data_IF_961913044571
#
_entry.id   IF_961913044571
#
_cell.length_a   1.000
_cell.length_b   1.000
_cell.length_c   1.000
_cell.angle_alpha   90.00
_cell.angle_beta   90.00
_cell.angle_gamma   90.00
#
_symmetry.space_group_name_H-M   'P 1'
#
loop_
_entity.id
_entity.type
_entity.pdbx_description
1 polymer ?
#
# COMPACT_ATOMS: atom_id res chain seq x y z
N UNK A 1 31.54 -15.73 9.14
CA UNK A 1 31.21 -14.05 9.42
C UNK A 1 31.73 -13.32 8.72
N UNK A 2 32.63 -12.88 8.33
CA UNK A 2 32.81 -11.14 6.94
C UNK A 2 31.69 -11.53 5.63
N UNK A 3 31.68 -12.99 5.16
CA UNK A 3 30.73 -13.13 3.82
C UNK A 3 29.87 -13.03 4.42
N UNK A 4 29.35 -13.64 5.77
CA UNK A 4 27.41 -13.67 5.95
C UNK A 4 27.26 -12.11 6.33
N UNK A 5 27.83 -11.62 6.58
CA UNK A 5 27.19 -10.13 7.17
C UNK A 5 27.36 -9.29 5.72
N UNK A 6 28.02 -9.88 4.73
CA UNK A 6 28.02 -8.64 3.38
C UNK A 6 27.41 -9.25 2.42
N UNK A 7 26.39 -10.82 2.50
CA UNK A 7 25.20 -11.10 2.15
C UNK A 7 24.12 -10.74 2.47
N UNK A 8 24.09 -10.59 3.90
CA UNK A 8 22.80 -9.79 4.76
C UNK A 8 22.86 -8.80 4.73
N UNK A 9 23.82 -7.77 4.25
CA UNK A 9 23.42 -6.32 3.76
C UNK A 9 23.32 -6.48 2.10
N UNK A 10 23.38 -6.99 1.34
CA UNK A 10 23.36 -7.36 0.00
C UNK A 10 21.76 -7.70 -0.36
N UNK A 11 21.04 -8.83 0.98
CA UNK A 11 19.36 -8.93 0.87
C UNK A 11 18.87 -7.63 1.18
N UNK A 12 19.51 -7.03 2.21
CA UNK A 12 18.41 -5.90 3.22
C UNK A 12 18.56 -4.50 2.16
N UNK A 13 19.52 -4.47 1.15
CA UNK A 13 19.48 -2.92 0.31
C UNK A 13 18.15 -3.31 -1.05
N UNK A 14 18.63 -4.97 -0.99
CA UNK A 14 17.69 -5.73 -2.34
C UNK A 14 16.25 -5.09 -1.78
N UNK A 15 16.01 -5.46 -0.63
CA UNK A 15 14.64 -5.38 -0.06
C UNK A 15 14.35 -3.87 0.26
N UNK A 16 15.04 -3.03 0.32
CA UNK A 16 15.17 -1.37 0.79
C UNK A 16 14.68 -0.68 -0.36
N UNK A 17 15.03 -1.70 -1.44
CA UNK A 17 15.18 -0.75 -2.92
C UNK A 17 14.23 -0.94 -3.84
N UNK A 18 13.01 -1.91 -3.33
CA UNK A 18 11.78 -2.69 -3.83
C UNK A 18 11.90 -2.83 -5.39
N UNK A 19 13.08 -3.13 -5.95
CA UNK A 19 13.53 -3.55 -7.69
C UNK A 19 13.57 -4.93 -7.42
N UNK A 20 12.44 -5.21 -8.28
CA UNK A 20 11.82 -6.75 -8.51
C UNK A 20 12.36 -7.34 -9.50
N UNK A 21 13.41 -7.05 -10.75
CA UNK A 21 13.08 -7.06 -11.57
C UNK A 21 14.71 -7.58 -12.40
N UNK A 22 15.69 -6.80 -11.21
CA UNK A 22 17.16 -6.94 -11.23
C UNK A 22 17.36 -8.64 -10.42
N UNK A 23 17.46 -9.82 -10.84
CA UNK A 23 17.73 -10.88 -10.62
C UNK A 23 19.35 -10.97 -10.06
N UNK A 24 19.30 -11.63 -8.71
CA UNK A 24 20.41 -11.95 -7.68
C UNK A 24 22.02 -12.15 -8.16
N UNK A 25 22.73 -11.58 -9.99
CA UNK A 25 23.35 -12.20 -10.52
C UNK A 25 24.65 -10.94 -10.38
N UNK A 26 23.60 -9.03 -9.93
CA UNK A 26 24.72 -8.22 -9.95
C UNK A 26 25.30 -7.71 -8.75
N UNK A 27 26.36 -7.97 -7.71
CA UNK A 27 26.54 -7.80 -6.51
C UNK A 27 26.84 -5.88 -6.69
N UNK A 28 25.94 -5.72 -7.52
CA UNK A 28 25.93 -3.97 -7.62
C UNK A 28 25.45 -3.31 -6.82
N UNK A 29 25.53 -3.68 -5.23
CA UNK A 29 25.49 -2.69 -3.85
C UNK A 29 25.37 -1.46 -4.32
N UNK A 30 26.28 -0.47 -5.03
CA UNK A 30 25.69 0.68 -5.20
C UNK A 30 24.75 0.95 -5.56
N UNK A 31 24.18 0.45 -6.38
CA UNK A 31 22.73 0.78 -7.31
C UNK A 31 22.09 0.40 -6.53
N UNK A 32 21.51 -0.38 -5.59
CA UNK A 32 20.68 -0.80 -4.77
C UNK A 32 20.18 0.26 -3.67
N UNK A 33 21.98 0.79 -2.74
CA UNK A 33 21.87 1.95 -1.76
C UNK A 33 21.53 3.61 -2.62
N UNK A 34 22.20 3.74 -4.07
CA UNK A 34 21.50 4.74 -4.84
C UNK A 34 19.88 4.30 -4.86
N UNK A 35 19.28 3.86 -5.55
CA UNK A 35 17.43 3.43 -5.66
C UNK A 35 17.13 3.74 -4.07
N UNK A 36 17.29 2.84 -2.85
CA UNK A 36 17.13 3.48 -1.39
C UNK A 36 17.12 4.44 -1.13
N UNK A 37 18.17 4.93 -1.54
CA UNK A 37 18.36 7.05 -1.05
C UNK A 37 17.01 7.72 -1.87
N UNK A 38 17.20 7.61 -3.02
CA UNK A 38 16.86 8.27 -3.67
C UNK A 38 14.84 8.01 -3.50
N UNK A 39 14.80 6.78 -3.28
CA UNK A 39 13.33 6.17 -2.55
C UNK A 39 13.08 7.11 -1.50
N UNK A 40 14.14 6.87 -0.45
CA UNK A 40 13.99 7.16 0.55
C UNK A 40 13.79 9.19 0.53
N UNK A 41 14.69 9.64 0.03
CA UNK A 41 14.56 11.22 -0.47
C UNK A 41 12.87 11.51 -0.90
N UNK A 42 12.43 11.06 -1.87
CA UNK A 42 11.74 11.22 -2.50
C UNK A 42 9.99 10.82 -1.36
N UNK A 43 9.95 9.89 -0.98
CA UNK A 43 8.94 9.51 0.02
C UNK A 43 9.20 10.35 1.63
N UNK A 44 10.26 11.00 1.54
CA UNK A 44 10.52 11.89 3.29
C UNK A 44 8.98 13.19 3.37
N UNK A 45 8.36 12.52 3.92
CA UNK A 45 7.24 13.80 4.76
C UNK A 45 7.98 14.94 5.36
N UNK A 46 8.02 15.42 4.61
CA UNK A 46 8.74 16.89 5.50
C UNK A 46 8.09 17.21 6.93
N UNK A 47 6.58 17.14 6.89
CA UNK A 47 5.38 17.71 7.98
C UNK A 47 4.31 17.32 7.60
N UNK A 48 3.54 17.05 7.98
CA UNK A 48 2.06 17.11 7.91
C UNK A 48 0.85 18.27 8.57
N UNK A 49 0.69 18.85 7.41
CA UNK A 49 -0.35 20.46 7.83
C UNK A 49 -1.66 19.43 8.58
N UNK A 50 -2.16 19.48 9.40
CA UNK A 50 -3.12 19.37 9.84
C UNK A 50 -4.48 20.37 9.50
N UNK A 51 -5.00 20.36 7.99
CA UNK A 51 -5.44 21.56 7.75
C UNK A 51 -6.95 20.45 7.96
N UNK A 52 -7.56 20.42 9.25
CA UNK A 52 -8.64 19.28 9.49
C UNK A 52 -9.58 19.59 8.48
N UNK A 53 -10.11 20.59 7.76
CA UNK A 53 -10.93 21.35 7.30
C UNK A 53 -10.95 21.45 5.80
N UNK A 54 -9.67 20.74 5.22
CA UNK A 54 -9.59 21.45 4.18
C UNK A 54 -10.04 20.13 2.61
N UNK A 55 -10.33 18.62 3.63
CA UNK A 55 -10.81 18.00 2.86
C UNK A 55 -12.26 18.12 2.80
N UNK A 56 -12.54 18.42 4.14
CA UNK A 56 -14.33 18.41 4.17
C UNK A 56 -14.45 19.34 3.57
N UNK A 57 -13.70 21.15 3.15
CA UNK A 57 -14.16 22.14 2.28
C UNK A 57 -13.91 21.76 0.54
N UNK A 58 -13.03 20.88 0.49
CA UNK A 58 -13.24 20.66 -0.48
C UNK A 58 -13.76 19.40 -1.53
N UNK A 59 -14.34 18.94 -0.77
CA UNK A 59 -14.98 17.73 -0.41
C UNK A 59 -16.54 17.56 -0.37
N UNK A 60 -16.79 19.04 0.18
CA UNK A 60 -18.23 19.32 0.71
C UNK A 60 -19.24 20.47 -0.29
N UNK A 61 -19.60 20.67 -1.42
CA UNK A 61 -20.79 21.06 -2.20
C UNK A 61 -21.51 22.29 -1.09
N UNK A 62 -21.23 23.39 -1.08
CA UNK A 62 -22.32 24.65 -0.69
C UNK A 62 -23.66 24.47 -1.09
N UNK A 63 -23.86 23.82 -2.22
CA UNK A 63 -25.30 23.82 -2.17
C UNK A 63 -25.72 22.65 -3.35
N UNK A 64 -25.84 21.58 -2.97
CA UNK A 64 -26.04 20.50 -3.77
C UNK A 64 -27.51 20.61 -4.36
N UNK A 65 -27.31 20.88 -6.16
CA UNK A 65 -28.36 20.62 -7.04
C UNK A 65 -29.17 20.07 -7.34
N UNK A 66 -29.67 19.05 -7.66
CA UNK A 66 -30.52 18.19 -8.60
C UNK A 66 -29.80 16.43 -8.40
N UNK A 67 -28.79 16.45 -7.18
CA UNK A 67 -28.28 15.15 -7.09
C UNK A 67 -29.57 14.02 -7.21
N UNK A 68 -30.60 13.76 -6.99
CA UNK A 68 -31.41 12.50 -7.53
C UNK A 68 -31.67 12.47 -8.85
N UNK A 69 -31.87 13.59 -9.23
CA UNK A 69 -31.48 13.43 -11.34
C UNK A 69 -30.35 12.74 -11.40
N UNK A 70 -29.65 13.08 -11.14
CA UNK A 70 -28.32 12.46 -11.34
C UNK A 70 -28.21 10.93 -11.31
N UNK A 71 -28.57 10.75 -10.19
CA UNK A 71 -28.02 9.56 -9.46
C UNK A 71 -29.43 8.57 -10.10
N UNK A 72 -30.47 9.03 -10.99
CA UNK A 72 -31.21 8.26 -11.79
C UNK A 72 -30.97 7.79 -13.06
N UNK A 73 -29.43 8.33 -13.44
CA UNK A 73 -29.03 7.95 -14.13
C UNK A 73 -27.61 6.88 -14.05
N UNK A 74 -27.72 6.73 -12.94
CA UNK A 74 -26.30 5.68 -12.17
C UNK A 74 -27.53 4.67 -12.27
N UNK A 75 -26.85 3.23 -12.86
CA UNK A 75 -27.46 2.20 -12.59
C UNK A 75 -26.96 1.50 -11.08
N UNK A 76 -28.06 1.03 -10.35
CA UNK A 76 -27.38 0.28 -9.22
C UNK A 76 -25.98 -0.91 -9.55
N UNK A 77 -25.03 -1.01 -9.48
CA UNK A 77 -24.46 -1.60 -9.37
C UNK A 77 -24.32 -2.99 -8.72
N UNK A 78 -24.29 -2.50 -7.10
CA UNK A 78 -24.67 -3.27 -6.02
C UNK A 78 -26.07 -3.96 -5.85
N UNK A 79 -26.78 -5.00 -6.02
CA UNK A 79 -28.08 -5.64 -5.56
C UNK A 79 -27.62 -5.52 -3.92
N UNK A 80 -29.06 -5.96 -3.36
CA UNK A 80 -29.62 -6.08 -2.43
C UNK A 80 -28.79 -7.19 -1.38
N UNK A 81 -28.69 -8.00 -1.99
CA UNK A 81 -28.16 -9.39 -1.47
C UNK A 81 -26.25 -8.99 -1.55
N UNK A 82 -25.78 -8.28 -2.58
CA UNK A 82 -24.71 -8.18 -2.72
C UNK A 82 -24.13 -7.10 -1.74
N UNK A 83 -24.92 -6.24 -1.31
CA UNK A 83 -24.65 -5.31 -0.01
C UNK A 83 -24.94 -6.17 1.42
N UNK A 84 -25.76 -6.91 1.25
CA UNK A 84 -26.20 -7.80 2.39
C UNK A 84 -24.77 -8.75 2.97
N UNK A 85 -24.44 -9.01 1.71
CA UNK A 85 -22.96 -9.89 1.84
C UNK A 85 -21.68 -8.95 2.22
N UNK A 86 -21.64 -7.99 1.48
CA UNK A 86 -20.80 -7.40 1.79
C UNK A 86 -20.80 -6.35 3.34
N UNK A 87 -21.62 -6.30 4.00
CA UNK A 87 -22.05 -5.89 5.22
C UNK A 87 -21.58 -6.67 6.42
N UNK A 88 -21.86 -8.18 5.85
CA UNK A 88 -21.23 -9.13 6.74
C UNK A 88 -19.78 -9.18 7.39
N UNK A 89 -19.96 -9.63 8.69
CA UNK A 89 -18.36 -9.63 9.22
C UNK A 89 -17.54 -10.31 8.68
N UNK A 90 -16.41 -10.01 8.69
CA UNK A 90 -15.00 -10.93 7.57
C UNK A 90 -14.65 -12.50 8.69
N UNK A 91 -14.70 -13.82 7.92
CA UNK A 91 -14.48 -15.00 8.32
C UNK A 91 -12.84 -15.26 8.69
N UNK A 92 -12.76 -16.62 9.41
CA UNK A 92 -10.90 -16.36 9.72
C UNK A 92 -10.54 -16.82 8.00
N UNK A 93 -11.04 -18.01 7.33
CA UNK A 93 -11.03 -18.55 6.31
C UNK A 93 -10.54 -17.34 5.39
N UNK A 94 -11.54 -15.97 5.14
CA UNK A 94 -11.35 -15.11 4.19
C UNK A 94 -10.04 -14.52 4.07
N UNK A 95 -9.74 -14.04 5.73
CA UNK A 95 -8.29 -13.56 6.07
C UNK A 95 -7.25 -14.54 5.78
N UNK A 96 -7.63 -15.45 6.13
CA UNK A 96 -5.97 -16.19 5.87
C UNK A 96 -5.96 -16.73 4.03
N UNK A 97 -7.07 -16.33 2.99
CA UNK A 97 -7.29 -16.37 1.73
C UNK A 97 -6.28 -15.21 1.18
N UNK A 98 -6.75 -14.01 1.94
CA UNK A 98 -6.39 -12.72 1.12
C UNK A 98 -4.68 -12.63 1.82
N UNK A 99 -4.52 -12.97 3.05
CA UNK A 99 -3.36 -13.24 3.63
C UNK A 99 -2.12 -13.91 2.66
N UNK A 100 -2.58 -15.09 1.80
CA UNK A 100 -2.02 -15.77 0.85
C UNK A 100 -1.87 -14.96 -0.55
N UNK A 101 -2.68 -14.49 -0.69
CA UNK A 101 -2.92 -13.58 -1.84
C UNK A 101 -1.76 -12.08 -1.73
N UNK A 102 -1.13 -11.88 -0.76
CA UNK A 102 -0.61 -10.76 -0.40
C UNK A 102 1.02 -11.08 -0.87
N UNK A 103 1.73 -10.42 -1.49
CA UNK A 103 3.06 -10.84 -2.09
C UNK A 103 3.96 -10.27 -0.89
N UNK A 104 4.71 -11.46 -0.91
CA UNK A 104 5.07 -11.37 0.95
C UNK A 104 5.90 -9.85 1.40
N UNK A 105 6.65 -9.39 0.66
CA UNK A 105 7.52 -8.02 0.42
C UNK A 105 6.49 -7.11 0.28
N UNK A 106 5.63 -6.99 -0.47
CA UNK A 106 4.69 -5.86 -1.42
C UNK A 106 4.20 -4.50 -0.33
N UNK A 107 3.58 -4.89 0.97
CA UNK A 107 3.28 -4.13 1.99
C UNK A 107 3.74 -3.44 3.30
N UNK A 108 4.54 -2.82 3.47
CA UNK A 108 5.10 -2.74 4.96
C UNK A 108 3.68 -2.02 5.88
N UNK A 109 2.92 -2.55 6.60
CA UNK A 109 1.79 -2.07 7.38
C UNK A 109 2.82 -1.07 8.14
N UNK A 110 1.49 -0.26 9.25
CA UNK A 110 2.11 1.00 9.70
C UNK A 110 3.26 0.70 10.73
N UNK A 111 3.32 -0.32 11.20
CA UNK A 111 4.61 -1.09 12.07
C UNK A 111 5.94 -1.67 11.27
N UNK A 112 5.78 -1.28 9.92
CA UNK A 112 7.25 -1.28 9.25
C UNK A 112 7.16 -2.80 8.85
N UNK A 113 6.68 -3.98 9.03
CA UNK A 113 6.50 -5.04 9.16
C UNK A 113 5.94 -5.98 7.59
N UNK A 114 6.69 -6.74 6.51
CA UNK A 114 6.02 -7.62 5.54
C UNK A 114 5.38 -8.40 6.23
N UNK A 115 4.56 -8.91 5.04
CA UNK A 115 3.41 -9.94 5.28
C UNK A 115 3.81 -11.26 5.79
N UNK A 116 5.57 -11.54 5.40
CA UNK A 116 6.20 -13.27 5.39
C UNK A 116 6.20 -13.25 6.96
N UNK A 117 6.29 -11.88 8.25
CA UNK A 117 6.14 -12.27 9.62
C UNK A 117 4.53 -12.56 9.89
N UNK A 118 4.19 -12.67 9.68
CA UNK A 118 2.57 -13.25 10.06
C UNK A 118 2.04 -14.19 9.03
#
# INVERSE_FOLDING_TARGET
ELNELLEMEEIMWHQRSRVSWLRDGDKNTKFFHSKASQRSLKNRIRGIRDDSDYFQSIFSTSQPVNMQRVLDQVHGRVTVEMNEALMTGFTRNEIEIALRQMHLTKALRPDGMPAIFF
#
